data_IF_545659099694
#
_entry.id   IF_545659099694
#
_cell.length_a   1.000
_cell.length_b   1.000
_cell.length_c   1.000
_cell.angle_alpha   90.00
_cell.angle_beta   90.00
_cell.angle_gamma   90.00
#
_symmetry.space_group_name_H-M   'P 1'
#
loop_
_entity.id
_entity.type
_entity.pdbx_description
1 polymer ?
#
# COMPACT_ATOMS: atom_id res chain seq x y z
N UNK A 1 43.28 12.72 24.81
CA UNK A 1 42.13 13.74 24.82
C UNK A 1 41.38 13.13 23.76
N UNK A 2 40.19 12.31 23.61
CA UNK A 2 38.97 12.92 22.96
C UNK A 2 38.43 11.57 22.47
N UNK A 3 37.29 11.26 23.60
CA UNK A 3 36.85 10.28 23.75
C UNK A 3 35.63 10.11 22.86
N UNK A 4 35.42 9.21 22.12
CA UNK A 4 34.30 8.83 21.22
C UNK A 4 33.11 8.70 21.92
N UNK A 5 32.04 9.61 21.84
CA UNK A 5 30.57 10.07 22.85
C UNK A 5 30.17 8.74 21.61
N UNK A 6 29.81 8.42 22.10
CA UNK A 6 28.31 7.26 21.66
C UNK A 6 27.06 7.81 22.14
N UNK A 7 26.54 8.13 21.02
CA UNK A 7 25.32 9.09 20.96
C UNK A 7 24.52 7.94 21.34
N UNK A 8 23.76 7.88 22.62
CA UNK A 8 22.56 6.76 23.13
C UNK A 8 21.33 7.58 22.36
N UNK A 9 20.79 6.85 21.56
CA UNK A 9 19.79 7.40 21.19
C UNK A 9 18.36 7.07 22.15
N UNK A 10 18.35 8.38 22.87
CA UNK A 10 16.85 8.11 23.51
C UNK A 10 15.70 7.93 23.26
N UNK A 11 15.65 6.01 23.77
CA UNK A 11 14.41 5.56 23.14
C UNK A 11 12.94 6.40 23.67
N UNK A 12 11.99 6.94 23.25
CA UNK A 12 10.98 7.28 23.29
C UNK A 12 10.45 6.92 24.27
N UNK A 13 8.92 6.95 25.24
CA UNK A 13 9.03 5.88 26.30
C UNK A 13 7.82 4.84 25.05
N UNK A 14 6.81 5.55 24.75
CA UNK A 14 6.27 5.30 23.23
C UNK A 14 6.82 3.86 22.65
N UNK A 15 8.20 4.02 22.19
CA UNK A 15 8.92 3.24 21.39
C UNK A 15 9.28 1.79 22.57
N UNK A 16 9.36 2.00 23.44
CA UNK A 16 9.46 0.58 24.57
C UNK A 16 8.09 -0.10 24.55
N UNK A 17 6.92 0.73 24.85
CA UNK A 17 5.49 0.00 24.95
C UNK A 17 5.73 -0.87 23.80
N UNK A 18 6.02 -0.35 22.32
CA UNK A 18 5.75 -0.86 21.04
C UNK A 18 6.82 -2.45 21.36
N UNK A 19 8.04 -2.01 21.66
CA UNK A 19 8.85 -3.22 21.85
C UNK A 19 8.25 -4.09 22.78
N UNK A 20 7.95 -3.54 24.05
CA UNK A 20 6.97 -4.67 25.05
C UNK A 20 5.83 -5.15 24.33
N UNK A 21 5.20 -4.40 23.49
CA UNK A 21 3.99 -5.32 23.15
C UNK A 21 4.67 -6.51 21.68
N UNK A 22 5.33 -6.23 21.00
CA UNK A 22 5.91 -6.96 19.71
C UNK A 22 6.63 -8.10 20.48
N UNK A 23 7.10 -8.32 22.01
CA UNK A 23 7.91 -9.11 22.85
C UNK A 23 6.93 -10.27 23.08
N UNK A 24 5.35 -9.76 23.53
CA UNK A 24 4.62 -10.23 24.38
C UNK A 24 4.46 -11.17 23.45
N UNK A 25 3.63 -10.90 22.34
CA UNK A 25 2.86 -11.42 21.42
C UNK A 25 4.12 -12.26 20.67
N UNK A 26 3.25 -13.89 20.36
CA UNK A 26 4.07 -14.63 19.16
C UNK A 26 3.49 -14.61 17.70
N UNK A 27 2.32 -13.99 17.48
CA UNK A 27 1.88 -14.30 16.61
C UNK A 27 1.14 -13.33 16.13
N UNK A 28 1.29 -12.21 15.32
CA UNK A 28 1.38 -10.79 15.22
C UNK A 28 0.94 -10.75 13.72
N UNK A 29 -0.40 -10.50 13.63
CA UNK A 29 -1.23 -9.76 12.25
C UNK A 29 -0.89 -8.61 12.08
N UNK A 30 -0.30 -8.32 11.04
CA UNK A 30 0.24 -6.93 10.77
C UNK A 30 -0.36 -6.38 9.18
N UNK A 31 -1.07 -5.44 9.57
CA UNK A 31 -1.82 -4.93 8.43
C UNK A 31 -0.79 -3.21 7.93
N UNK A 32 -0.91 -3.29 7.02
CA UNK A 32 0.40 -1.64 6.69
C UNK A 32 -1.00 -1.14 5.51
N UNK A 33 -0.09 0.42 5.29
CA UNK A 33 -1.03 1.25 4.72
C UNK A 33 -0.07 2.09 3.84
N UNK A 34 -0.30 2.96 3.11
CA UNK A 34 0.29 4.01 2.60
C UNK A 34 1.57 4.55 3.16
N UNK A 35 0.97 5.06 4.62
CA UNK A 35 2.03 5.98 5.65
C UNK A 35 3.70 4.76 5.75
N UNK A 36 3.81 3.25 5.43
CA UNK A 36 4.86 2.75 5.30
C UNK A 36 6.01 3.08 4.10
N UNK A 37 5.15 3.72 2.94
CA UNK A 37 5.81 4.04 1.70
C UNK A 37 6.21 5.46 1.36
N UNK A 38 5.84 6.00 2.42
CA UNK A 38 6.25 7.80 2.55
C UNK A 38 7.20 7.97 2.21
N UNK A 39 8.72 7.21 3.27
CA UNK A 39 9.75 7.76 3.31
C UNK A 39 10.71 6.79 2.00
N UNK A 40 10.18 6.00 0.90
CA UNK A 40 10.24 5.23 -0.09
C UNK A 40 10.18 6.21 -1.00
N UNK A 41 9.41 7.75 -1.27
CA UNK A 41 9.07 8.58 -2.22
C UNK A 41 7.48 8.48 -2.82
N UNK A 42 6.88 6.95 -2.42
CA UNK A 42 5.39 7.18 -2.47
C UNK A 42 4.70 8.44 -1.60
N UNK A 43 3.79 8.91 -2.17
CA UNK A 43 3.11 9.92 -1.31
C UNK A 43 1.55 8.50 -0.66
N UNK A 44 1.17 9.60 0.47
CA UNK A 44 0.15 8.65 1.05
C UNK A 44 -1.11 9.98 0.83
N UNK A 45 -2.47 9.24 0.66
CA UNK A 45 -3.61 9.21 0.20
C UNK A 45 -4.65 10.58 1.74
N UNK A 46 -3.69 10.80 2.91
CA UNK A 46 -4.42 11.02 3.73
C UNK A 46 -3.54 12.25 4.57
N UNK A 47 -4.13 13.00 4.78
CA UNK A 47 -3.71 14.23 6.14
C UNK A 47 -3.82 13.46 7.31
N UNK A 48 -3.10 14.23 8.29
CA UNK A 48 -3.00 14.64 9.66
C UNK A 48 -4.47 13.53 10.29
N UNK A 49 -5.50 14.07 9.75
CA UNK A 49 -6.88 14.32 10.30
C UNK A 49 -7.50 13.10 9.86
N UNK A 50 -6.89 12.44 9.07
CA UNK A 50 -7.84 11.47 7.97
C UNK A 50 -8.07 11.81 6.70
N UNK A 51 -8.26 13.33 6.57
CA UNK A 51 -9.22 13.97 5.24
C UNK A 51 -8.57 13.85 4.02
N UNK A 52 -8.79 13.69 2.75
CA UNK A 52 -8.25 13.25 1.58
C UNK A 52 -7.32 14.16 1.25
N UNK A 53 -5.51 13.63 0.40
CA UNK A 53 -4.12 15.12 0.66
C UNK A 53 -5.15 15.85 -1.02
N UNK A 54 -5.73 15.06 -2.02
CA UNK A 54 -6.03 14.49 -3.10
C UNK A 54 -7.32 14.55 -3.52
N UNK A 55 -7.30 14.51 -4.73
CA UNK A 55 -9.14 14.25 -5.44
C UNK A 55 -8.66 12.43 -5.28
N UNK A 56 -10.04 12.24 -5.03
CA UNK A 56 -10.67 10.89 -4.69
C UNK A 56 -10.21 10.02 -6.34
N UNK A 57 -9.61 8.93 -5.72
CA UNK A 57 -8.89 7.92 -7.62
C UNK A 57 -10.44 7.33 -8.06
N UNK A 58 -10.03 7.14 -9.33
CA UNK A 58 -11.24 6.68 -10.33
C UNK A 58 -11.79 5.77 -10.12
N UNK A 59 -13.10 5.49 -10.08
CA UNK A 59 -13.95 4.31 -9.62
C UNK A 59 -14.28 3.52 -10.59
N UNK A 60 -14.19 1.98 -10.32
CA UNK A 60 -14.19 0.94 -11.04
C UNK A 60 -15.40 1.52 -12.33
N UNK A 61 -16.35 1.88 -11.87
CA UNK A 61 -17.97 1.63 -12.69
C UNK A 61 -17.53 2.98 -13.77
N UNK A 62 -16.51 3.75 -13.63
CA UNK A 62 -16.59 5.33 -14.64
C UNK A 62 -15.49 4.47 -15.04
N UNK A 63 -14.31 4.06 -14.95
CA UNK A 63 -13.00 2.84 -15.62
C UNK A 63 -13.63 2.07 -16.64
N UNK A 64 -14.78 1.21 -16.17
CA UNK A 64 -15.51 0.02 -17.24
C UNK A 64 -16.26 0.63 -17.97
N UNK A 65 -16.96 2.09 -17.28
CA UNK A 65 -18.12 2.50 -18.44
C UNK A 65 -17.42 2.94 -19.42
N UNK A 66 -16.57 4.13 -18.90
CA UNK A 66 -16.24 5.65 -19.57
C UNK A 66 -14.68 5.46 -20.08
N UNK A 67 -14.87 5.36 -22.10
CA UNK A 67 -13.34 5.59 -22.85
C UNK A 67 -12.35 6.62 -22.29
N UNK A 68 -12.50 7.90 -22.34
CA UNK A 68 -11.93 9.54 -21.56
C UNK A 68 -11.37 9.18 -20.42
N UNK A 69 -12.13 8.34 -19.07
CA UNK A 69 -11.89 7.96 -17.97
C UNK A 69 -10.89 7.00 -18.10
N UNK A 70 -10.80 6.24 -18.61
CA UNK A 70 -9.69 4.99 -19.41
C UNK A 70 -8.65 5.46 -19.62
N UNK A 71 -8.55 6.52 -20.90
CA UNK A 71 -7.41 7.60 -21.50
C UNK A 71 -6.98 7.83 -20.69
N UNK A 72 -7.26 8.78 -19.58
CA UNK A 72 -7.11 10.16 -18.85
C UNK A 72 -6.10 8.76 -17.47
N UNK A 73 -6.87 8.00 -17.15
CA UNK A 73 -5.95 7.00 -16.12
C UNK A 73 -4.16 6.60 -16.36
N UNK A 74 -4.65 5.79 -17.88
CA UNK A 74 -3.73 5.05 -18.17
C UNK A 74 -2.77 6.49 -18.53
N UNK A 75 -2.88 7.62 -19.27
CA UNK A 75 -1.90 8.44 -19.82
C UNK A 75 -1.63 9.32 -18.72
N UNK A 76 -2.11 9.40 -17.30
CA UNK A 76 -1.62 9.73 -15.82
C UNK A 76 -0.62 8.68 -15.49
N UNK A 77 -0.96 7.22 -15.43
CA UNK A 77 -0.24 6.30 -15.10
C UNK A 77 0.76 6.05 -16.22
N UNK A 78 0.82 6.21 -17.04
CA UNK A 78 2.12 6.20 -17.87
C UNK A 78 3.36 7.21 -17.34
N UNK A 79 2.99 8.40 -16.63
CA UNK A 79 3.81 8.98 -16.33
C UNK A 79 3.75 8.72 -14.77
N UNK A 80 3.76 8.88 -14.28
CA UNK A 80 3.47 8.17 -12.28
C UNK A 80 4.40 7.00 -12.55
N UNK A 81 3.83 6.06 -13.50
CA UNK A 81 4.92 4.96 -12.82
C UNK A 81 6.11 4.90 -13.24
N UNK A 82 6.68 5.90 -13.99
CA UNK A 82 8.34 6.11 -14.13
C UNK A 82 9.22 6.08 -12.52
N UNK A 83 8.27 7.06 -11.60
CA UNK A 83 9.23 7.31 -10.52
C UNK A 83 8.54 5.79 -9.29
N UNK A 84 7.04 5.29 -9.52
CA UNK A 84 6.90 4.49 -8.99
C UNK A 84 7.04 3.14 -9.16
N UNK A 85 7.53 2.92 -9.71
CA UNK A 85 8.68 1.74 -10.33
C UNK A 85 10.04 1.48 -10.29
N UNK A 86 10.52 2.85 -9.72
CA UNK A 86 12.29 2.60 -9.40
C UNK A 86 11.59 2.87 -7.71
N UNK A 87 10.66 3.32 -6.72
CA UNK A 87 10.62 3.59 -5.34
C UNK A 87 11.57 1.78 -4.88
N UNK A 88 12.41 1.92 -3.74
CA UNK A 88 13.15 1.09 -3.11
C UNK A 88 12.15 0.60 -1.77
N UNK A 89 12.02 -0.24 -0.89
CA UNK A 89 11.75 -0.68 0.15
C UNK A 89 13.18 0.41 0.99
N UNK A 90 12.25 0.46 2.57
CA UNK A 90 12.68 1.93 3.26
C UNK A 90 13.10 0.89 4.53
N UNK A 91 13.31 1.27 5.65
CA UNK A 91 13.30 0.54 6.90
C UNK A 91 11.92 0.09 7.75
N UNK A 92 10.86 0.59 7.39
CA UNK A 92 10.06 -0.05 7.98
C UNK A 92 9.50 -0.89 7.42
N UNK A 93 10.23 -1.37 5.97
CA UNK A 93 9.54 -2.55 5.43
C UNK A 93 11.13 -3.51 5.28
N UNK A 94 12.08 -3.03 5.88
CA UNK A 94 12.70 -4.14 6.17
C UNK A 94 13.10 -4.66 7.45
N UNK A 95 12.63 -3.77 8.46
CA UNK A 95 11.79 -4.26 10.19
C UNK A 95 11.13 -4.99 9.95
N UNK A 96 9.99 -4.83 9.17
CA UNK A 96 9.00 -5.82 9.02
C UNK A 96 9.24 -7.19 8.71
N UNK A 97 10.14 -7.36 7.65
CA UNK A 97 10.77 -8.59 6.73
C UNK A 97 11.55 -8.75 8.04
N UNK A 98 12.32 -8.39 8.86
CA UNK A 98 13.04 -9.05 9.84
C UNK A 98 12.48 -9.81 10.71
N UNK A 99 11.18 -9.00 11.63
CA UNK A 99 9.84 -9.36 12.18
C UNK A 99 9.60 -10.85 11.91
N UNK A 100 9.48 -11.08 10.60
CA UNK A 100 8.27 -12.15 9.78
C UNK A 100 9.97 -13.31 10.26
N UNK A 101 11.00 -13.03 9.94
CA UNK A 101 11.91 -14.31 9.97
C UNK A 101 12.48 -14.62 11.40
N UNK A 102 12.11 -13.94 12.29
CA UNK A 102 12.13 -13.90 13.89
C UNK A 102 10.57 -15.04 13.66
N UNK A 103 9.72 -15.57 13.04
CA UNK A 103 8.69 -16.36 13.36
C UNK A 103 7.38 -15.74 13.89
N UNK A 104 7.67 -14.29 14.23
CA UNK A 104 6.52 -13.38 15.33
C UNK A 104 5.49 -13.09 14.22
N UNK A 105 5.18 -13.54 12.71
CA UNK A 105 3.68 -13.02 12.41
C UNK A 105 2.97 -14.05 11.87
N UNK A 106 1.85 -14.19 11.82
CA UNK A 106 0.88 -14.60 11.81
C UNK A 106 0.81 -14.65 9.70
N UNK A 107 0.63 -13.32 9.52
CA UNK A 107 0.55 -12.39 7.95
C UNK A 107 1.00 -11.18 8.20
N UNK A 108 1.55 -10.63 7.05
CA UNK A 108 1.73 -9.43 6.94
C UNK A 108 0.63 -9.11 5.50
N UNK A 109 -0.68 -8.47 5.84
CA UNK A 109 -1.45 -8.00 4.78
C UNK A 109 -1.17 -6.47 4.51
N UNK A 110 -1.23 -6.38 3.58
CA UNK A 110 -0.64 -4.99 2.93
C UNK A 110 -2.11 -4.46 2.16
N UNK A 111 -2.52 -3.15 2.58
CA UNK A 111 -3.00 -2.51 1.73
C UNK A 111 -2.75 -1.65 0.31
N UNK A 112 -1.10 -2.00 0.52
CA UNK A 112 -0.39 -0.76 -0.74
C UNK A 112 0.05 -1.74 -1.80
N UNK A 113 -0.20 -1.50 -2.80
CA UNK A 113 0.24 -2.17 -4.46
C UNK A 113 1.21 -1.88 -4.74
N UNK A 114 2.35 -1.21 -4.12
CA UNK A 114 3.93 -1.70 -4.56
C UNK A 114 4.41 -2.15 -4.85
N UNK A 115 4.32 -3.41 -3.58
CA UNK A 115 5.23 -4.48 -3.92
C UNK A 115 6.85 -4.30 -2.75
N UNK A 116 6.62 -3.28 -2.26
CA UNK A 116 7.68 -2.94 -1.20
C UNK A 116 8.07 -3.88 -0.08
N UNK A 117 7.04 -4.35 0.68
CA UNK A 117 7.28 -5.54 1.44
C UNK A 117 7.80 -6.69 0.94
N UNK A 118 7.22 -7.08 -0.30
CA UNK A 118 8.37 -8.23 -0.98
C UNK A 118 9.50 -8.15 -1.43
N UNK A 119 9.86 -6.71 -1.95
CA UNK A 119 11.04 -6.57 -2.37
C UNK A 119 12.45 -6.07 -0.87
N UNK A 120 11.48 -6.49 0.00
CA UNK A 120 12.41 -6.00 1.47
C UNK A 120 12.64 -7.01 2.09
N UNK A 121 11.75 -8.48 1.40
CA UNK A 121 12.11 -9.70 2.11
C UNK A 121 10.91 -10.36 2.99
N UNK A 122 9.95 -9.81 3.05
CA UNK A 122 8.85 -10.33 2.93
C UNK A 122 8.42 -11.72 2.04
N UNK A 123 7.63 -12.72 2.99
CA UNK A 123 7.88 -13.79 2.13
C UNK A 123 5.92 -14.29 2.34
N UNK A 124 5.51 -13.58 3.55
CA UNK A 124 4.35 -14.35 3.59
C UNK A 124 3.00 -13.00 3.53
N UNK A 125 3.00 -12.47 2.51
CA UNK A 125 2.19 -11.15 2.22
C UNK A 125 0.79 -11.46 1.26
N UNK A 126 -0.47 -10.80 1.99
CA UNK A 126 -1.52 -10.40 0.90
C UNK A 126 -1.44 -9.00 0.70
N UNK A 127 -1.22 -9.04 -1.03
CA UNK A 127 -1.43 -7.58 -1.07
C UNK A 127 -3.40 -7.58 -1.18
N UNK A 128 -4.12 -6.58 -0.24
CA UNK A 128 -5.21 -6.84 0.00
C UNK A 128 -6.04 -6.15 -1.24
N UNK A 129 -5.22 -4.82 -1.81
CA UNK A 129 -5.78 -4.17 -2.78
C UNK A 129 -5.17 -4.74 -3.86
N UNK A 130 -4.78 -5.66 -3.57
CA UNK A 130 -4.10 -6.01 -5.65
C UNK A 130 -2.26 -5.63 -5.60
N UNK A 131 -1.56 -5.10 -6.87
CA UNK A 131 -0.44 -4.83 -7.22
C UNK A 131 -0.33 -4.26 -8.43
N UNK A 132 0.31 -3.07 -8.43
CA UNK A 132 0.50 -1.97 -9.78
C UNK A 132 1.10 -2.52 -10.85
N UNK A 133 2.46 -3.54 -10.09
CA UNK A 133 4.16 -4.14 -10.90
C UNK A 133 2.61 -5.35 -12.22
N UNK A 134 1.54 -5.43 -11.57
CA UNK A 134 1.17 -5.87 -13.16
C UNK A 134 -0.09 -5.94 -14.49
N UNK A 135 -0.67 -5.78 -14.96
CA UNK A 135 -1.99 -5.54 -15.42
C UNK A 135 -2.77 -6.63 -15.74
N UNK A 136 -3.61 -6.74 -15.98
CA UNK A 136 -5.03 -8.21 -15.84
C UNK A 136 -6.20 -7.34 -16.77
N UNK A 137 -6.14 -8.76 -17.64
CA UNK A 137 -7.14 -8.81 -18.68
C UNK A 137 -8.69 -9.02 -17.56
N UNK A 138 -9.48 -7.85 -18.18
CA UNK A 138 -10.79 -8.03 -17.12
C UNK A 138 -11.96 -9.33 -18.12
N UNK A 139 -11.49 -10.01 -18.94
CA UNK A 139 -12.22 -10.91 -19.95
C UNK A 139 -11.59 -11.94 -19.90
N UNK A 140 -10.48 -12.20 -20.14
CA UNK A 140 -9.87 -13.80 -19.76
C UNK A 140 -8.53 -13.54 -18.52
N UNK A 141 -8.75 -12.65 -17.98
CA UNK A 141 -8.19 -13.12 -16.12
C UNK A 141 -6.52 -12.66 -16.41
N UNK A 142 -6.22 -12.82 -17.80
CA UNK A 142 -4.69 -12.97 -18.28
C UNK A 142 -3.84 -11.39 -17.60
N UNK A 143 -2.93 -12.08 -17.08
CA UNK A 143 -1.87 -10.86 -16.16
C UNK A 143 -0.66 -10.85 -17.37
N UNK A 144 -0.12 -10.02 -17.38
CA UNK A 144 1.29 -9.51 -17.65
C UNK A 144 1.66 -8.30 -17.13
N UNK A 145 3.20 -8.72 -16.95
CA UNK A 145 3.96 -7.50 -16.04
C UNK A 145 3.67 -6.17 -16.80
N UNK A 146 3.46 -5.20 -15.43
CA UNK A 146 3.26 -3.75 -15.52
C UNK A 146 4.63 -2.94 -16.84
N UNK A 147 5.29 -3.30 -16.44
CA UNK A 147 7.19 -3.45 -17.42
C UNK A 147 6.71 -3.58 -19.22
N UNK A 148 6.18 -4.72 -19.67
CA UNK A 148 6.33 -5.24 -20.74
C UNK A 148 4.53 -4.11 -21.38
N UNK A 149 3.78 -4.29 -20.66
CA UNK A 149 2.66 -2.95 -21.00
C UNK A 149 3.25 -1.68 -21.16
N UNK A 150 3.95 -1.23 -20.03
CA UNK A 150 4.33 -0.16 -20.42
C UNK A 150 5.17 0.34 -21.37
N UNK A 151 5.90 -0.68 -21.95
CA UNK A 151 6.55 -0.36 -23.59
C UNK A 151 5.60 -0.11 -24.41
N UNK A 152 4.39 -1.19 -24.75
CA UNK A 152 3.66 -1.10 -25.11
C UNK A 152 2.92 0.30 -25.20
N UNK A 153 2.44 0.80 -24.16
CA UNK A 153 1.90 2.00 -23.65
C UNK A 153 2.33 3.05 -24.49
N UNK A 154 4.07 3.15 -24.22
CA UNK A 154 4.84 4.58 -24.62
C UNK A 154 4.90 4.16 -26.42
N UNK A 155 5.29 2.85 -26.58
CA UNK A 155 5.23 2.85 -28.18
C UNK A 155 4.04 3.38 -28.96
N UNK A 156 2.91 3.39 -28.29
CA UNK A 156 1.42 4.01 -28.97
C UNK A 156 1.46 5.24 -28.78
N UNK A 157 2.33 5.93 -27.49
CA UNK A 157 1.67 7.23 -27.01
C UNK A 157 3.48 8.24 -27.28
N UNK A 158 3.70 8.09 -28.05
CA UNK A 158 5.58 8.25 -28.05
C UNK A 158 5.24 9.86 -27.89
N UNK A 159 4.45 10.54 -28.17
CA UNK A 159 4.22 12.19 -28.05
C UNK A 159 4.36 12.56 -26.65
N UNK A 160 3.73 11.27 -26.21
CA UNK A 160 3.67 11.64 -23.89
C UNK A 160 5.01 10.80 -23.37
N UNK A 161 5.67 10.61 -24.36
CA UNK A 161 7.07 10.31 -22.84
C UNK A 161 7.42 11.44 -22.71
N UNK A 162 7.55 12.79 -23.22
CA UNK A 162 8.53 14.05 -22.27
C UNK A 162 7.62 14.80 -21.43
N UNK A 163 6.29 14.21 -21.19
CA UNK A 163 5.60 14.75 -20.12
C UNK A 163 6.04 14.48 -18.56
N UNK A 164 6.31 15.86 -17.95
CA UNK A 164 6.24 15.85 -16.17
C UNK A 164 5.31 16.02 -15.59
N UNK A 165 4.71 15.38 -14.52
CA UNK A 165 3.82 15.94 -13.56
C UNK A 165 4.02 15.03 -12.29
N UNK A 166 3.71 16.14 -11.21
CA UNK A 166 3.23 15.46 -9.84
C UNK A 166 3.00 14.88 -9.67
N UNK A 167 3.49 12.87 -8.70
CA UNK A 167 3.02 12.25 -8.40
C UNK A 167 1.48 11.57 -6.96
N UNK A 168 0.63 10.57 -7.63
CA UNK A 168 0.04 10.13 -6.58
C UNK A 168 0.47 8.95 -5.93
N UNK A 169 -0.27 8.17 -5.33
CA UNK A 169 0.39 7.03 -4.32
C UNK A 169 0.08 5.33 -4.78
N UNK A 170 -0.72 5.41 -5.87
CA UNK A 170 -1.06 4.43 -6.83
C UNK A 170 -0.54 4.89 -8.24
N UNK A 171 0.68 5.49 -7.98
CA UNK A 171 1.46 6.14 -9.54
C UNK A 171 0.92 6.06 -10.60
N UNK A 172 0.08 7.58 -10.35
CA UNK A 172 -1.42 8.23 -10.89
C UNK A 172 -0.56 9.60 -11.07
N UNK A 173 -0.82 10.82 -12.00
CA UNK A 173 -0.13 11.62 -11.62
C UNK A 173 -1.29 12.89 -12.09
N UNK A 174 -1.23 14.25 -11.69
CA UNK A 174 -2.04 14.98 -12.44
C UNK A 174 -1.57 16.31 -13.61
N UNK A 175 -2.98 15.93 -14.16
CA UNK A 175 -2.88 16.64 -16.14
C UNK A 175 -4.24 16.82 -15.87
N UNK A 176 -4.64 18.06 -14.92
CA UNK A 176 -6.13 18.43 -15.44
C UNK A 176 -6.44 18.98 -16.61
N UNK A 177 -5.27 19.58 -16.99
CA UNK A 177 -5.56 20.88 -18.51
C UNK A 177 -5.05 19.95 -19.90
N UNK A 178 -5.07 18.71 -19.66
CA UNK A 178 -4.25 17.97 -21.09
C UNK A 178 -5.70 17.01 -21.65
N UNK A 179 -6.09 17.26 -23.14
CA UNK A 179 -6.42 16.39 -23.58
C UNK A 179 -6.04 14.84 -24.05
N UNK A 180 -7.16 13.96 -23.53
CA UNK A 180 -6.53 12.39 -23.68
C UNK A 180 -7.29 11.72 -24.52
N UNK A 181 -7.94 12.49 -25.40
CA UNK A 181 -9.05 11.62 -26.68
C UNK A 181 -8.03 11.18 -27.66
N UNK A 182 -6.57 11.76 -27.80
CA UNK A 182 -5.67 10.83 -28.87
C UNK A 182 -5.11 9.82 -27.82
N UNK A 183 -5.05 9.24 -26.44
CA UNK A 183 -4.23 8.44 -26.21
C UNK A 183 -5.05 7.17 -26.78
N UNK A 184 -4.20 5.88 -26.79
CA UNK A 184 -4.27 4.92 -27.51
C UNK A 184 -4.16 3.82 -25.81
N UNK A 185 -5.03 3.32 -25.55
CA UNK A 185 -4.44 1.79 -24.77
C UNK A 185 -4.93 0.91 -25.05
N UNK A 186 -3.84 -0.03 -24.99
CA UNK A 186 -3.51 -0.87 -25.27
C UNK A 186 -4.43 -2.14 -24.81
N UNK A 187 -4.76 -3.05 -26.25
CA UNK A 187 -6.14 -3.88 -25.62
C UNK A 187 -5.31 -5.67 -25.31
N UNK A 188 -6.00 -6.45 -24.79
CA UNK A 188 -5.29 -7.59 -24.36
C UNK A 188 -4.85 -8.66 -25.26
N UNK A 189 -3.78 -8.98 -26.01
CA UNK A 189 -2.85 -9.65 -27.02
C UNK A 189 -3.37 -10.73 -26.84
N UNK A 190 -4.44 -11.31 -26.18
CA UNK A 190 -5.01 -12.80 -26.04
C UNK A 190 -6.42 -13.15 -26.58
N UNK A 191 -7.63 -11.90 -26.43
CA UNK A 191 -8.76 -11.69 -26.19
C UNK A 191 -9.07 -10.59 -26.77
N UNK A 192 -8.62 -9.85 -26.70
CA UNK A 192 -8.59 -7.96 -27.29
C UNK A 192 -9.61 -7.36 -26.24
N UNK A 193 -9.76 -7.85 -24.80
CA UNK A 193 -10.59 -7.21 -24.07
C UNK A 193 -10.03 -6.42 -23.61
N UNK A 194 -10.92 -5.46 -22.36
CA UNK A 194 -10.13 -4.61 -21.62
C UNK A 194 -8.89 -4.89 -20.74
N UNK A 195 -8.19 -3.86 -20.55
CA UNK A 195 -6.80 -3.96 -19.52
C UNK A 195 -7.42 -2.96 -18.45
N UNK A 196 -6.80 -3.32 -17.13
CA UNK A 196 -6.89 -2.65 -15.84
C UNK A 196 -5.68 -3.36 -15.38
N UNK A 197 -5.17 -2.11 -14.63
CA UNK A 197 -4.02 -2.51 -13.29
C UNK A 197 -4.55 -3.95 -12.49
N UNK A 198 -3.48 -4.51 -11.88
CA UNK A 198 -4.40 -5.71 -11.28
C UNK A 198 -4.45 -5.50 -9.59
N UNK A 199 -5.34 -4.40 -9.49
CA UNK A 199 -5.70 -3.20 -8.52
C UNK A 199 -7.08 -3.37 -7.67
N UNK A 200 -7.36 -3.16 -6.71
CA UNK A 200 -8.71 -2.82 -6.26
C UNK A 200 -8.72 -1.39 -6.46
N UNK A 201 -9.97 -1.09 -7.55
CA UNK A 201 -10.17 0.33 -7.30
C UNK A 201 -11.80 0.76 -6.87
N UNK A 202 -11.91 1.80 -6.42
CA UNK A 202 -12.59 2.43 -5.39
C UNK A 202 -14.02 1.89 -6.07
N UNK A 203 -14.95 1.09 -5.45
CA UNK A 203 -16.44 1.11 -5.85
C UNK A 203 -15.96 -1.19 -6.63
N UNK A 204 -14.70 -1.22 -6.45
CA UNK A 204 -14.93 -2.86 -7.23
C UNK A 204 -14.75 -3.11 -5.59
N UNK A 205 -15.04 -4.73 -5.80
CA UNK A 205 -14.97 -5.81 -4.40
C UNK A 205 -13.58 -5.96 -4.27
N UNK A 206 -12.83 -5.83 -2.67
CA UNK A 206 -12.32 -6.87 -3.01
C UNK A 206 -11.83 -8.35 -3.18
N UNK A 207 -11.14 -8.88 -3.93
CA UNK A 207 -11.37 -10.18 -3.84
C UNK A 207 -11.22 -11.49 -2.73
N UNK A 208 -12.17 -12.43 -2.67
CA UNK A 208 -12.75 -13.14 -1.48
C UNK A 208 -11.76 -13.65 -0.87
N UNK A 209 -11.22 -14.22 -2.00
CA UNK A 209 -9.68 -15.00 -1.40
C UNK A 209 -8.91 -14.72 -0.20
N UNK A 210 -8.36 -13.44 -0.90
CA UNK A 210 -7.68 -12.23 0.30
C UNK A 210 -8.18 -11.79 1.34
N UNK A 211 -9.59 -11.60 1.61
CA UNK A 211 -9.86 -11.04 2.50
C UNK A 211 -10.64 -12.53 3.28
N UNK A 212 -10.40 -13.47 3.40
CA UNK A 212 -10.35 -14.76 3.97
C UNK A 212 -9.41 -15.44 4.04
N UNK A 213 -8.05 -15.70 3.50
CA UNK A 213 -6.97 -15.61 3.88
C UNK A 213 -6.29 -15.19 4.93
N UNK A 214 -7.05 -13.22 5.34
CA UNK A 214 -6.21 -12.42 5.91
C UNK A 214 -7.26 -12.52 7.55
N UNK A 215 -8.71 -13.02 7.02
CA UNK A 215 -9.20 -13.07 8.02
C UNK A 215 -9.30 -14.26 9.02
N UNK A 216 -8.64 -15.32 8.44
CA UNK A 216 -7.92 -16.49 9.10
C UNK A 216 -6.85 -16.35 9.59
N UNK A 217 -5.66 -15.77 8.75
CA UNK A 217 -4.13 -15.44 9.61
C UNK A 217 -4.24 -14.45 11.06
N UNK A 218 -5.58 -13.58 10.67
CA UNK A 218 -6.23 -12.25 11.63
C UNK A 218 -6.95 -13.81 13.14
N UNK A 219 -7.27 -14.70 12.53
CA UNK A 219 -8.23 -15.52 13.89
C UNK A 219 -7.10 -16.40 14.78
N UNK A 220 -5.64 -16.86 13.68
CA UNK A 220 -4.74 -17.69 14.14
C UNK A 220 -3.71 -16.66 15.09
N UNK A 221 -3.98 -15.55 14.76
CA UNK A 221 -3.16 -14.80 15.53
C UNK A 221 -3.26 -13.92 17.18
N UNK A 222 -2.71 -13.60 17.98
CA UNK A 222 -2.60 -13.41 19.12
C UNK A 222 -3.12 -11.95 19.38
N UNK A 223 -2.75 -11.35 18.36
CA UNK A 223 -2.65 -9.67 18.80
C UNK A 223 -2.63 -8.94 16.96
N UNK A 224 -2.94 -7.75 16.76
CA UNK A 224 -2.84 -7.15 15.81
C UNK A 224 -1.72 -5.60 15.99
N UNK A 225 -0.88 -5.16 14.37
CA UNK A 225 -0.52 -4.61 14.22
C UNK A 225 -0.52 -4.03 13.13
N UNK A 226 -0.80 -1.95 13.14
CA UNK A 226 -1.26 -1.21 12.47
C UNK A 226 -0.24 -0.83 12.15
N UNK A 227 0.13 -0.83 10.87
CA UNK A 227 1.61 0.45 10.75
C UNK A 227 1.33 1.24 9.47
N UNK A 228 1.26 2.63 9.46
CA UNK A 228 1.14 3.60 8.54
C UNK A 228 -0.18 3.59 7.86
N UNK A 229 -1.47 3.05 8.72
CA UNK A 229 -2.59 3.31 7.86
C UNK A 229 -4.05 4.22 8.97
N UNK A 230 -4.37 5.01 8.08
CA UNK A 230 -5.39 5.38 8.99
C UNK A 230 -6.82 4.59 8.92
N UNK A 231 -7.14 3.27 8.38
CA UNK A 231 -8.10 2.56 7.92
C UNK A 231 -9.36 3.56 8.09
N UNK A 232 -9.78 4.53 7.52
CA UNK A 232 -10.46 5.50 6.91
C UNK A 232 -11.57 4.62 5.95
N UNK A 233 -10.73 3.32 5.13
CA UNK A 233 -11.47 2.84 4.32
C UNK A 233 -11.85 1.32 4.95
N UNK A 234 -13.16 1.19 4.89
CA UNK A 234 -13.56 -0.54 5.54
C UNK A 234 -12.76 -1.58 5.07
N UNK A 235 -12.41 -1.48 3.78
CA UNK A 235 -11.35 -2.69 3.23
C UNK A 235 -10.32 -3.04 4.33
N UNK A 236 -9.88 -2.56 4.84
CA UNK A 236 -8.61 -2.59 5.89
C UNK A 236 -9.70 -2.19 7.50
N UNK A 237 -9.87 -1.36 7.73
CA UNK A 237 -10.49 -1.30 8.77
C UNK A 237 -11.28 -2.45 9.56
N UNK A 238 -12.10 -3.26 8.72
CA UNK A 238 -12.33 -4.75 8.76
C UNK A 238 -11.85 -5.47 9.77
N UNK A 239 -10.56 -5.72 9.66
CA UNK A 239 -9.59 -6.25 10.48
C UNK A 239 -9.28 -5.72 11.77
N UNK A 240 -9.39 -4.76 12.21
CA UNK A 240 -9.24 -4.15 13.11
C UNK A 240 -10.65 -4.29 14.09
N UNK A 241 -11.50 -4.01 13.30
CA UNK A 241 -13.21 -4.29 13.95
C UNK A 241 -13.24 -6.16 14.64
N UNK A 242 -12.70 -6.55 13.80
CA UNK A 242 -12.53 -7.95 13.88
C UNK A 242 -11.87 -8.73 14.83
N UNK A 243 -10.81 -8.26 14.82
CA UNK A 243 -9.66 -8.46 16.38
C UNK A 243 -9.92 -7.71 17.29
N UNK A 244 -10.67 -6.49 17.37
CA UNK A 244 -11.11 -5.84 18.69
C UNK A 244 -12.54 -6.89 19.47
N UNK A 245 -13.32 -7.43 18.10
CA UNK A 245 -14.56 -8.07 18.61
C UNK A 245 -14.32 -9.48 19.17
N UNK A 246 -13.13 -9.77 18.49
CA UNK A 246 -12.18 -10.93 19.60
C UNK A 246 -11.63 -10.89 20.26
N UNK A 247 -11.82 -9.64 20.93
CA UNK A 247 -10.65 -9.26 22.51
C UNK A 247 -9.29 -9.48 21.92
N UNK A 248 -9.03 -9.09 21.31
CA UNK A 248 -7.40 -9.05 20.61
C UNK A 248 -6.54 -7.63 20.46
N UNK A 249 -5.48 -8.03 21.27
CA UNK A 249 -4.96 -6.67 21.56
C UNK A 249 -4.43 -5.80 20.52
N UNK A 250 -4.83 -4.77 20.32
CA UNK A 250 -4.41 -4.23 18.92
C UNK A 250 -3.32 -2.77 19.01
N UNK A 251 -2.08 -2.59 18.60
CA UNK A 251 -1.12 -1.89 18.42
C UNK A 251 -1.21 -1.39 17.18
N UNK A 252 -1.26 0.19 17.47
CA UNK A 252 -0.88 1.12 15.65
C UNK A 252 0.35 1.92 15.86
N UNK A 253 0.94 1.90 15.10
CA UNK A 253 2.48 3.06 14.59
C UNK A 253 1.76 4.25 13.35
N UNK A 254 1.51 4.97 13.49
CA UNK A 254 0.46 6.09 12.77
C UNK A 254 0.40 7.34 13.98
N UNK A 255 1.38 8.44 12.81
CA UNK A 255 1.07 9.96 13.13
C UNK A 255 0.18 10.39 13.26
N UNK A 256 -1.11 10.15 12.29
CA UNK A 256 -2.20 10.84 12.56
C UNK A 256 -3.56 9.91 13.01
N UNK A 257 -4.76 10.82 12.76
CA UNK A 257 -5.71 9.89 13.58
C UNK A 257 -6.20 8.51 12.54
N UNK A 258 -6.51 8.07 12.92
CA UNK A 258 -6.76 6.71 12.67
C UNK A 258 -8.53 6.04 13.23
N UNK A 259 -9.13 5.59 12.37
CA UNK A 259 -10.75 5.30 12.52
C UNK A 259 -10.61 4.39 13.45
N UNK A 260 -9.49 3.35 13.66
CA UNK A 260 -9.41 2.77 14.73
C UNK A 260 -8.71 3.16 16.38
N UNK A 261 -8.81 4.59 16.54
CA UNK A 261 -8.18 5.00 17.77
C UNK A 261 -8.71 4.61 19.05
N UNK A 262 -9.92 4.43 18.92
CA UNK A 262 -11.14 4.02 20.09
C UNK A 262 -11.13 2.56 20.15
N UNK A 263 -10.69 1.18 19.23
CA UNK A 263 -9.88 0.33 19.29
C UNK A 263 -8.56 -0.26 19.70
N UNK A 264 -7.82 0.58 19.85
CA UNK A 264 -6.71 0.60 20.49
C UNK A 264 -6.11 0.24 22.06
N UNK A 265 -5.07 -0.76 21.97
CA UNK A 265 -4.45 -0.81 23.32
C UNK A 265 -3.51 -0.04 23.26
N UNK A 266 -2.44 0.40 22.23
CA UNK A 266 -1.26 1.13 22.04
C UNK A 266 -1.39 2.28 20.89
N UNK A 267 -1.03 3.21 20.69
CA UNK A 267 -0.95 4.03 19.75
C UNK A 267 0.81 4.86 19.71
N UNK A 268 1.58 4.42 18.60
CA UNK A 268 2.83 5.23 18.55
C UNK A 268 2.67 6.26 17.48
N UNK A 269 2.83 7.54 18.13
CA UNK A 269 2.43 8.71 16.70
C UNK A 269 4.15 9.43 16.70
N UNK A 270 4.52 8.25 15.92
CA UNK A 270 5.82 8.47 15.48
C UNK A 270 5.73 7.91 14.04
N UNK A 271 7.02 8.35 13.02
CA UNK A 271 7.25 7.70 11.53
C UNK A 271 7.48 6.31 12.06
N UNK A 272 6.77 5.44 10.97
CA UNK A 272 6.85 3.80 11.06
C UNK A 272 8.62 3.81 11.17
N UNK A 273 9.67 3.93 10.57
CA UNK A 273 10.76 3.65 10.30
C UNK A 273 11.42 3.91 11.78
N UNK A 274 11.08 5.03 12.56
CA UNK A 274 11.63 5.34 13.94
C UNK A 274 10.76 4.50 14.82
N UNK A 275 9.80 4.05 14.67
CA UNK A 275 9.12 3.34 15.90
C UNK A 275 9.38 2.14 15.39
N UNK A 276 9.61 1.44 14.29
CA UNK A 276 10.13 0.42 14.50
C UNK A 276 11.61 -0.06 14.47
N UNK A 277 12.48 0.95 14.75
CA UNK A 277 14.04 0.75 14.75
C UNK A 277 14.57 -0.30 15.51
N UNK A 278 13.80 -0.92 16.41
CA UNK A 278 14.25 -1.69 17.23
C UNK A 278 14.39 -3.01 16.79
N UNK A 279 13.60 -3.57 15.60
CA UNK A 279 13.34 -4.43 14.88
C UNK A 279 14.49 -4.83 13.86
#
# INVERSE_FOLDING_TARGET
MSGLSSQLIEVQPNTTALSEFVAAHRRLFVLTGAGCSTDSGIPDYRDVKGGWKRPQPVTYQAFVGELATRQRYWARSLIGWRRFGRAQPNETHHALARLEQRDKLTLLLTQNVDRLHQAAGSENVVDLHGRLDQVRCLACEQRTPRRDFQTELLRLNAAWADLNATDAPDGDADLEEQDFSSFQVPRCLRCTGMLKPDVVFFGENVPRERVDAGMQALHDADAMLVVGSSLMVYSGYRFANAAARAGKPIAAVNIGHTRADPLLSLKVEQSCAQALAFL
#
